data_IF_605093986954
#
_entry.id   IF_605093986954
#
_cell.length_a   1.000
_cell.length_b   1.000
_cell.length_c   1.000
_cell.angle_alpha   90.00
_cell.angle_beta   90.00
_cell.angle_gamma   90.00
#
_symmetry.space_group_name_H-M   'P 1'
#
loop_
_entity.id
_entity.type
_entity.pdbx_description
1 polymer ?
#
# COMPACT_ATOMS: atom_id res chain seq x y z
N UNK A 1 -43.42 27.11 20.26
CA UNK A 1 -42.20 26.14 19.89
C UNK A 1 -42.56 25.46 21.22
N UNK A 2 -42.27 24.32 21.07
CA UNK A 2 -42.77 23.07 22.40
C UNK A 2 -41.29 22.84 22.73
N UNK A 3 -41.27 22.41 24.21
CA UNK A 3 -39.97 21.94 24.61
C UNK A 3 -39.17 20.68 23.90
N UNK A 4 -39.84 19.79 23.26
CA UNK A 4 -39.61 19.50 22.48
C UNK A 4 -38.65 19.59 21.51
N UNK A 5 -38.93 21.41 20.80
CA UNK A 5 -38.41 21.44 19.59
C UNK A 5 -37.32 22.58 19.83
N UNK A 6 -37.43 22.68 21.16
CA UNK A 6 -36.29 23.53 21.85
C UNK A 6 -35.19 22.30 22.13
N UNK A 7 -35.45 21.43 22.61
CA UNK A 7 -34.37 20.21 22.89
C UNK A 7 -33.70 19.70 21.86
N UNK A 8 -34.70 19.45 20.51
CA UNK A 8 -34.07 19.21 19.20
C UNK A 8 -33.35 19.97 18.41
N UNK A 9 -33.33 21.34 18.97
CA UNK A 9 -32.90 22.57 18.46
C UNK A 9 -31.24 22.71 19.12
N UNK A 10 -31.33 21.68 20.55
CA UNK A 10 -30.13 22.24 21.29
C UNK A 10 -29.21 21.16 21.08
N UNK A 11 -29.35 19.70 20.79
CA UNK A 11 -28.78 18.44 20.24
C UNK A 11 -27.64 19.04 19.54
N UNK A 12 -26.35 18.70 19.81
CA UNK A 12 -25.35 18.83 18.91
C UNK A 12 -25.44 17.99 17.17
N UNK A 13 -25.74 16.92 17.77
CA UNK A 13 -26.21 16.28 16.03
C UNK A 13 -26.84 16.52 15.00
N UNK A 14 -27.49 17.51 15.19
CA UNK A 14 -28.49 18.33 14.58
C UNK A 14 -27.80 19.95 14.49
N UNK A 15 -27.68 20.46 15.74
CA UNK A 15 -27.19 21.70 15.41
C UNK A 15 -26.10 21.99 14.52
N UNK A 16 -25.05 20.68 14.39
CA UNK A 16 -23.56 20.95 13.42
C UNK A 16 -23.80 21.45 12.28
N UNK A 17 -25.64 20.69 11.45
CA UNK A 17 -25.50 21.09 9.99
C UNK A 17 -25.67 22.44 9.92
N UNK A 18 -26.98 22.84 10.03
CA UNK A 18 -27.02 24.11 10.35
C UNK A 18 -25.97 25.66 11.19
N UNK A 19 -25.73 25.32 12.51
CA UNK A 19 -25.36 26.35 13.59
C UNK A 19 -23.62 25.71 13.89
N UNK A 20 -23.01 24.95 12.91
CA UNK A 20 -21.49 24.64 13.49
C UNK A 20 -20.65 25.41 14.39
N UNK A 21 -20.70 27.11 14.48
CA UNK A 21 -19.71 27.90 15.18
C UNK A 21 -20.76 28.19 16.86
N UNK A 22 -22.26 27.81 17.12
CA UNK A 22 -23.03 27.75 18.14
C UNK A 22 -22.39 25.92 18.63
N UNK A 23 -22.65 25.77 17.44
CA UNK A 23 -22.37 24.33 18.17
C UNK A 23 -21.01 23.86 18.84
N UNK A 24 -20.02 24.19 18.37
CA UNK A 24 -18.50 23.90 19.09
C UNK A 24 -18.65 25.12 20.32
N UNK A 25 -19.16 25.82 20.65
CA UNK A 25 -19.33 26.90 21.69
C UNK A 25 -19.85 26.03 22.59
N UNK A 26 -21.30 25.40 22.06
CA UNK A 26 -21.69 24.56 23.34
C UNK A 26 -20.77 23.27 23.91
N UNK A 27 -20.32 22.74 22.86
CA UNK A 27 -19.55 21.50 23.06
C UNK A 27 -18.08 21.98 23.94
N UNK A 28 -17.41 23.30 23.66
CA UNK A 28 -16.55 23.43 24.74
C UNK A 28 -16.84 24.13 26.10
N UNK A 29 -18.10 24.52 26.04
CA UNK A 29 -18.36 25.61 27.60
C UNK A 29 -18.68 23.44 28.09
N UNK A 30 -19.44 22.82 27.54
CA UNK A 30 -19.75 21.56 28.29
C UNK A 30 -18.76 20.43 28.63
N UNK A 31 -17.16 20.65 28.05
CA UNK A 31 -16.13 19.84 27.86
C UNK A 31 -16.45 18.31 27.89
N UNK A 32 -17.46 18.02 26.89
CA UNK A 32 -17.71 16.56 26.97
C UNK A 32 -16.66 15.73 26.26
N UNK A 33 -15.89 15.28 27.22
CA UNK A 33 -14.72 14.42 26.89
C UNK A 33 -15.00 13.07 26.48
N UNK A 34 -16.36 12.71 27.28
CA UNK A 34 -17.25 11.42 26.54
C UNK A 34 -17.51 11.54 25.56
N UNK A 35 -17.10 10.59 24.31
CA UNK A 35 -17.44 9.84 22.99
C UNK A 35 -16.67 10.57 22.10
N UNK A 36 -16.12 11.50 21.93
CA UNK A 36 -15.07 12.34 21.13
C UNK A 36 -13.96 11.43 20.60
N UNK A 37 -13.21 10.23 21.08
CA UNK A 37 -12.15 9.55 20.62
C UNK A 37 -13.33 8.34 20.18
N UNK A 38 -14.81 8.33 20.06
CA UNK A 38 -15.19 7.24 19.57
C UNK A 38 -16.25 7.65 18.21
N UNK A 39 -16.55 9.29 18.50
CA UNK A 39 -16.45 10.12 17.41
C UNK A 39 -16.08 10.52 16.57
N UNK A 40 -14.69 10.79 16.57
CA UNK A 40 -13.22 10.74 15.47
C UNK A 40 -12.88 10.17 15.26
N UNK A 41 -12.48 8.51 15.71
CA UNK A 41 -12.66 7.69 15.08
C UNK A 41 -12.99 7.32 14.01
N UNK A 42 -14.78 6.75 14.43
CA UNK A 42 -16.05 6.69 13.82
C UNK A 42 -15.78 7.40 12.47
N UNK A 43 -15.34 8.86 12.83
CA UNK A 43 -15.30 9.57 11.38
C UNK A 43 -13.97 9.68 10.74
N UNK A 44 -12.99 9.48 10.99
CA UNK A 44 -11.62 8.98 10.08
C UNK A 44 -12.07 7.96 9.67
N UNK A 45 -12.53 6.49 10.38
CA UNK A 45 -12.78 5.11 9.70
C UNK A 45 -13.63 5.45 8.75
N UNK A 46 -14.91 6.17 8.61
CA UNK A 46 -16.34 6.27 8.16
C UNK A 46 -15.06 7.18 6.47
N UNK A 47 -14.35 7.91 6.59
CA UNK A 47 -13.32 8.75 5.42
C UNK A 47 -12.64 7.56 4.80
N UNK A 48 -12.13 6.87 5.39
CA UNK A 48 -11.33 5.83 4.97
C UNK A 48 -11.95 4.68 3.99
N UNK A 49 -12.78 4.26 5.01
CA UNK A 49 -13.76 3.19 4.50
C UNK A 49 -14.10 3.43 3.23
N UNK A 50 -14.83 4.67 3.03
CA UNK A 50 -15.78 5.41 1.90
C UNK A 50 -15.10 5.00 0.76
N UNK A 51 -13.08 5.16 0.68
CA UNK A 51 -12.65 5.26 0.02
C UNK A 51 -12.01 3.86 -0.88
N UNK A 52 -11.85 2.81 0.68
CA UNK A 52 -11.84 1.51 0.24
C UNK A 52 -12.89 1.03 -0.67
N UNK A 53 -14.38 1.06 0.14
CA UNK A 53 -15.54 0.60 -0.71
C UNK A 53 -15.17 0.51 -2.05
N UNK A 54 -15.34 2.48 -2.40
CA UNK A 54 -15.17 2.61 -3.86
C UNK A 54 -13.97 2.12 -5.16
N UNK A 55 -12.84 2.19 -4.13
CA UNK A 55 -11.58 1.39 -4.93
C UNK A 55 -11.87 -0.32 -5.23
N UNK A 56 -12.71 -0.67 -4.22
CA UNK A 56 -12.76 -2.31 -4.37
C UNK A 56 -14.17 -2.60 -5.03
N UNK A 57 -15.19 -1.88 -5.50
CA UNK A 57 -16.58 -1.73 -6.09
C UNK A 57 -15.14 -1.56 -7.83
N UNK A 58 -14.61 -0.48 -8.09
CA UNK A 58 -14.13 0.29 -9.20
C UNK A 58 -13.38 -0.65 -10.16
N UNK A 59 -12.15 -1.85 -9.46
CA UNK A 59 -11.33 -2.74 -9.24
C UNK A 59 -11.63 -4.19 -9.45
N UNK A 60 -13.07 -4.11 -8.91
CA UNK A 60 -13.92 -5.87 -8.92
C UNK A 60 -12.67 -6.90 -7.65
N UNK A 61 -11.93 -6.48 -6.50
CA UNK A 61 -11.13 -6.44 -5.84
C UNK A 61 -12.07 -6.58 -4.19
N UNK A 62 -12.96 -7.79 -4.10
CA UNK A 62 -13.77 -7.31 -3.15
C UNK A 62 -13.23 -8.63 -2.51
N UNK A 63 -12.64 -9.04 -1.58
CA UNK A 63 -12.27 -10.39 -0.55
C UNK A 63 -12.17 -9.84 0.95
N UNK A 64 -13.31 -10.49 1.71
CA UNK A 64 -14.09 -10.30 2.75
C UNK A 64 -12.82 -10.02 4.19
N UNK A 65 -11.89 -11.12 3.75
CA UNK A 65 -10.50 -11.32 5.13
C UNK A 65 -10.00 -9.31 4.73
N UNK A 66 -9.70 -9.17 3.39
CA UNK A 66 -8.69 -8.08 3.45
C UNK A 66 -9.71 -6.76 3.68
N UNK A 67 -10.94 -6.93 3.73
CA UNK A 67 -12.35 -5.73 4.14
C UNK A 67 -11.94 -5.75 5.35
N UNK A 68 -11.73 -7.06 6.16
CA UNK A 68 -11.82 -6.95 7.90
C UNK A 68 -10.92 -6.05 8.40
N UNK A 69 -9.61 -6.93 7.61
CA UNK A 69 -7.74 -6.39 8.25
C UNK A 69 -7.91 -5.02 7.97
N UNK A 70 -8.21 -4.54 7.04
CA UNK A 70 -8.79 -2.94 6.29
C UNK A 70 -9.40 -2.47 7.38
N UNK A 71 -10.54 -2.90 7.82
CA UNK A 71 -11.36 -2.23 8.78
C UNK A 71 -10.50 -1.87 10.40
N UNK A 72 -10.05 -3.09 10.61
CA UNK A 72 -9.29 -2.76 11.67
C UNK A 72 -8.05 -1.45 11.64
N UNK A 73 -7.12 -2.20 10.66
CA UNK A 73 -5.91 -1.16 10.34
C UNK A 73 -6.58 0.23 10.57
N UNK A 74 -8.12 0.81 9.80
CA UNK A 74 -8.22 1.56 9.85
C UNK A 74 -9.22 2.31 11.25
N UNK A 75 -9.20 1.55 12.22
CA UNK A 75 -9.57 1.88 13.36
C UNK A 75 -8.71 2.25 14.29
N UNK A 76 -7.45 2.04 14.34
CA UNK A 76 -5.95 2.23 15.11
C UNK A 76 -5.72 3.44 14.28
N UNK A 77 -5.92 3.63 12.87
CA UNK A 77 -4.97 4.79 12.19
C UNK A 77 -5.89 6.09 12.23
N UNK A 78 -7.28 5.37 12.71
CA UNK A 78 -8.44 6.56 12.93
C UNK A 78 -8.31 7.03 14.24
N UNK A 79 -7.63 6.62 15.40
CA UNK A 79 -7.36 7.09 16.26
C UNK A 79 -6.18 7.96 16.49
N UNK A 80 -5.10 7.25 15.97
CA UNK A 80 -3.66 7.82 15.72
C UNK A 80 -3.58 9.13 15.25
N UNK A 81 -4.49 9.33 13.86
CA UNK A 81 -4.93 9.93 12.84
C UNK A 81 -5.73 11.17 13.82
N UNK A 82 -6.64 11.06 14.59
CA UNK A 82 -7.07 12.13 15.31
C UNK A 82 -6.09 13.09 16.25
N UNK A 83 -5.21 12.23 16.77
CA UNK A 83 -4.42 13.21 17.81
C UNK A 83 -3.27 13.48 17.10
N UNK A 84 -2.27 12.83 16.04
CA UNK A 84 -1.98 13.92 15.06
C UNK A 84 -2.65 15.10 14.26
N UNK A 85 -3.35 14.86 13.45
CA UNK A 85 -4.13 16.16 13.17
C UNK A 85 -4.42 17.30 13.79
N UNK A 86 -4.89 16.62 15.20
CA UNK A 86 -5.01 17.66 16.61
C UNK A 86 -3.86 18.45 16.71
N UNK A 87 -2.80 17.51 17.02
CA UNK A 87 -1.22 18.23 17.34
C UNK A 87 -0.81 18.95 15.98
N UNK A 88 -1.19 18.86 15.17
CA UNK A 88 -0.53 19.61 13.62
C UNK A 88 -1.70 20.91 13.84
N UNK A 89 -2.58 20.83 13.55
CA UNK A 89 -3.78 22.08 13.60
C UNK A 89 -3.04 23.32 14.63
N UNK A 90 -3.03 22.27 15.85
CA UNK A 90 -2.32 23.14 17.42
C UNK A 90 -1.37 23.59 16.95
N UNK A 91 0.03 23.37 15.92
CA UNK A 91 1.06 23.66 15.68
C UNK A 91 0.70 25.11 14.63
N UNK A 92 0.06 24.95 14.00
CA UNK A 92 -0.23 25.59 12.68
C UNK A 92 -1.08 26.89 13.53
N UNK A 93 -2.52 26.13 13.96
CA UNK A 93 -2.74 27.50 14.74
C UNK A 93 -1.85 28.22 15.78
N UNK A 94 -1.22 27.43 16.43
CA UNK A 94 -0.23 29.00 17.50
C UNK A 94 0.81 29.50 16.63
N UNK A 95 1.39 28.97 15.58
CA UNK A 95 2.29 29.93 14.75
C UNK A 95 1.36 31.29 14.38
N UNK A 96 0.01 31.15 14.19
CA UNK A 96 -1.05 32.30 13.63
C UNK A 96 -1.30 33.54 14.73
N UNK A 97 -1.07 32.74 15.88
CA UNK A 97 -1.47 33.45 17.08
C UNK A 97 -2.83 32.75 17.77
N UNK A 98 -2.95 31.52 17.69
CA UNK A 98 -3.92 30.48 18.21
C UNK A 98 -3.86 30.22 19.46
N UNK A 99 -5.52 30.21 20.00
CA UNK A 99 -5.51 30.13 21.91
C UNK A 99 -5.35 28.38 22.07
N UNK A 100 -5.98 27.63 20.94
CA UNK A 100 -6.94 26.56 21.04
C UNK A 100 -6.08 25.04 22.00
N UNK A 101 -6.38 24.79 22.69
CA UNK A 101 -5.52 23.45 23.31
C UNK A 101 -5.67 22.14 22.25
N UNK A 102 -5.13 21.22 22.54
CA UNK A 102 -5.31 20.13 21.70
C UNK A 102 -6.24 19.52 21.68
N UNK A 103 -6.61 19.39 23.09
CA UNK A 103 -7.88 18.35 23.80
C UNK A 103 -9.00 19.78 22.56
N UNK A 104 -9.56 20.91 22.65
CA UNK A 104 -10.43 21.36 21.84
C UNK A 104 -10.34 21.39 20.18
N UNK A 105 -9.20 21.05 19.76
CA UNK A 105 -8.76 20.94 18.25
C UNK A 105 -9.13 19.26 18.11
N UNK A 106 -9.56 18.14 19.21
CA UNK A 106 -9.07 16.89 18.73
C UNK A 106 -10.90 17.10 18.64
N UNK A 107 -11.81 17.99 19.65
CA UNK A 107 -13.01 18.02 19.10
C UNK A 107 -13.76 18.20 18.11
N UNK A 108 -13.13 19.90 17.64
CA UNK A 108 -13.05 20.22 16.14
C UNK A 108 -13.07 19.09 15.03
N UNK A 109 -11.90 18.36 15.34
CA UNK A 109 -11.50 17.23 13.98
C UNK A 109 -12.99 16.11 14.18
N UNK A 110 -13.16 15.91 14.90
CA UNK A 110 -14.27 14.92 15.40
C UNK A 110 -15.60 15.21 14.96
N UNK A 111 -16.26 16.39 15.33
CA UNK A 111 -17.52 17.11 15.02
C UNK A 111 -17.28 17.52 13.52
N UNK A 112 -15.88 18.12 13.33
CA UNK A 112 -16.31 18.87 11.51
C UNK A 112 -15.91 17.56 10.94
N UNK A 113 -15.78 16.03 10.95
CA UNK A 113 -15.45 15.14 10.06
C UNK A 113 -17.42 14.62 10.08
N UNK A 114 -18.26 15.42 11.05
CA UNK A 114 -19.34 14.56 11.06
C UNK A 114 -20.00 14.02 9.68
N UNK A 115 -20.06 14.89 8.74
CA UNK A 115 -20.56 14.47 7.37
C UNK A 115 -20.08 13.17 6.65
N UNK A 116 -18.89 13.17 6.72
CA UNK A 116 -18.04 11.62 5.98
C UNK A 116 -18.68 10.33 6.88
N UNK A 117 -19.02 10.72 7.95
CA UNK A 117 -19.95 9.40 8.71
C UNK A 117 -21.39 9.50 8.11
N UNK A 118 -22.18 10.02 7.13
CA UNK A 118 -23.15 10.09 6.54
C UNK A 118 -23.39 9.56 5.31
N UNK A 119 -21.70 10.47 4.62
CA UNK A 119 -21.23 9.71 3.64
C UNK A 119 -21.13 8.20 3.37
N UNK A 120 -20.70 7.41 4.53
CA UNK A 120 -20.35 6.29 4.38
C UNK A 120 -21.56 5.57 4.64
N UNK A 121 -22.31 5.73 5.47
CA UNK A 121 -23.86 4.83 5.51
C UNK A 121 -24.27 5.06 3.84
N UNK A 122 -24.71 5.90 3.50
CA UNK A 122 -24.85 6.36 2.20
C UNK A 122 -24.01 5.50 1.14
N UNK A 123 -22.85 5.54 1.00
CA UNK A 123 -22.12 4.82 0.37
C UNK A 123 -22.77 3.26 0.98
N UNK A 124 -22.87 2.94 2.04
CA UNK A 124 -23.24 1.88 2.16
C UNK A 124 -24.33 1.21 1.40
N UNK A 125 -25.16 1.54 1.71
CA UNK A 125 -26.67 1.45 1.02
C UNK A 125 -26.40 1.43 -0.28
N UNK A 126 -25.80 2.38 -1.21
CA UNK A 126 -25.73 2.22 -2.56
C UNK A 126 -24.98 0.87 -3.29
N UNK A 127 -23.77 0.38 -2.02
CA UNK A 127 -23.22 -0.79 -2.27
C UNK A 127 -24.00 -1.96 -1.92
N UNK A 128 -24.60 -2.09 -1.08
CA UNK A 128 -25.96 -3.02 -1.21
C UNK A 128 -26.88 -3.07 -2.49
N UNK A 129 -27.61 -1.66 -2.78
CA UNK A 129 -28.03 -2.01 -3.85
C UNK A 129 -27.30 -2.26 -5.02
N UNK A 130 -26.14 -2.20 -5.62
CA UNK A 130 -25.01 -2.41 -6.61
C UNK A 130 -25.01 -4.12 -6.10
N UNK A 131 -24.84 -4.51 -5.29
CA UNK A 131 -25.10 -6.32 -5.09
C UNK A 131 -26.25 -6.72 -5.27
N UNK A 132 -27.16 -6.05 -5.16
CA UNK A 132 -28.70 -6.93 -5.59
C UNK A 132 -28.86 -6.35 -6.78
N UNK A 133 -28.42 -5.43 -7.58
CA UNK A 133 -29.36 -5.22 -8.83
C UNK A 133 -28.01 -6.17 -9.90
N UNK A 134 -26.79 -5.98 -9.84
CA UNK A 134 -25.65 -6.66 -10.78
C UNK A 134 -25.74 -8.36 -10.29
N UNK A 135 -26.51 -8.85 -9.76
CA UNK A 135 -26.32 -10.29 -9.68
C UNK A 135 -24.70 -10.81 -9.36
N UNK A 136 -24.23 -10.10 -8.78
CA UNK A 136 -22.72 -10.90 -8.22
C UNK A 136 -21.14 -10.41 -9.46
N UNK A 137 -21.83 -11.03 -10.97
CA UNK A 137 -20.73 -11.22 -11.62
C UNK A 137 -20.62 -9.99 -12.86
N UNK A 138 -21.93 -8.80 -12.77
CA UNK A 138 -21.79 -8.02 -13.25
C UNK A 138 -20.69 -6.28 -13.11
N UNK A 139 -20.54 -6.04 -13.87
CA UNK A 139 -19.77 -4.26 -13.34
C UNK A 139 -21.07 -3.41 -12.36
N UNK A 140 -20.22 -2.70 -11.66
CA UNK A 140 -21.97 -2.16 -10.74
C UNK A 140 -22.06 -1.05 -12.02
N UNK A 141 -23.23 -0.34 -11.98
CA UNK A 141 -23.95 0.61 -12.60
C UNK A 141 -23.42 1.73 -12.70
N UNK A 142 -23.21 2.08 -13.90
CA UNK A 142 -22.69 3.84 -13.67
C UNK A 142 -22.94 4.56 -13.16
N UNK A 143 -24.57 4.78 -12.96
CA UNK A 143 -24.83 5.24 -12.02
C UNK A 143 -24.85 5.38 -10.76
N UNK A 144 -24.68 4.57 -10.27
CA UNK A 144 -24.18 4.15 -8.52
C UNK A 144 -22.54 4.38 -8.46
N UNK A 145 -21.80 4.40 -9.55
CA UNK A 145 -20.47 4.73 -9.08
C UNK A 145 -20.52 6.38 -9.16
N UNK A 146 -21.30 7.16 -10.28
CA UNK A 146 -21.72 8.60 -9.74
C UNK A 146 -22.10 8.97 -8.85
N UNK A 147 -23.59 8.32 -8.18
CA UNK A 147 -23.93 8.92 -7.28
C UNK A 147 -22.82 8.51 -5.80
N UNK A 148 -21.88 7.47 -5.80
CA UNK A 148 -20.97 7.50 -4.98
C UNK A 148 -19.81 8.65 -4.85
N UNK A 149 -19.10 9.28 -6.42
CA UNK A 149 -18.57 10.19 -6.25
C UNK A 149 -19.00 11.33 -5.75
N UNK A 150 -20.15 11.59 -6.33
CA UNK A 150 -20.91 13.16 -6.33
C UNK A 150 -21.21 13.32 -4.68
N UNK A 151 -21.84 12.35 -3.89
CA UNK A 151 -22.01 12.01 -2.35
C UNK A 151 -20.80 12.13 -1.58
N UNK A 152 -19.80 11.54 -2.13
CA UNK A 152 -18.48 11.85 -1.09
C UNK A 152 -17.82 13.17 -1.24
N UNK A 153 -17.84 13.64 -2.44
CA UNK A 153 -17.82 15.07 -3.20
C UNK A 153 -18.81 15.83 -2.34
N UNK A 154 -19.67 16.08 -1.73
CA UNK A 154 -20.77 17.00 -1.56
C UNK A 154 -20.56 16.42 0.51
N UNK A 155 -20.21 15.82 0.89
CA UNK A 155 -20.45 15.42 2.58
C UNK A 155 -18.39 15.44 2.60
N UNK A 156 -17.58 15.77 1.20
CA UNK A 156 -16.16 16.35 1.80
C UNK A 156 -16.59 17.80 1.68
N UNK A 157 -17.16 18.32 0.97
CA UNK A 157 -17.13 20.21 0.77
C UNK A 157 -17.75 20.17 1.98
N UNK A 158 -18.85 19.82 2.27
CA UNK A 158 -19.43 20.28 3.60
C UNK A 158 -18.76 19.62 5.23
N UNK A 159 -17.80 19.03 4.90
CA UNK A 159 -17.30 18.67 6.25
C UNK A 159 -15.94 19.73 6.35
N UNK A 160 -15.63 20.16 5.09
CA UNK A 160 -14.60 21.24 4.96
C UNK A 160 -14.77 22.63 5.93
N UNK A 161 -16.27 22.40 5.36
CA UNK A 161 -16.64 24.01 5.53
C UNK A 161 -17.04 23.95 7.10
N UNK A 162 -18.13 22.75 7.58
CA UNK A 162 -18.29 22.88 9.13
C UNK A 162 -16.86 22.82 9.84
N UNK A 163 -15.40 21.78 9.37
CA UNK A 163 -14.26 21.87 10.79
C UNK A 163 -13.69 23.77 10.47
N UNK A 164 -13.99 24.33 9.15
CA UNK A 164 -13.23 25.53 8.98
C UNK A 164 -14.13 26.05 9.69
N UNK A 165 -15.07 26.76 10.16
CA UNK A 165 -16.28 27.40 11.17
C UNK A 165 -15.99 27.18 12.02
N UNK A 166 -15.74 25.35 12.66
CA UNK A 166 -15.57 25.08 13.72
C UNK A 166 -13.88 25.53 14.72
N UNK A 167 -13.20 25.19 13.55
CA UNK A 167 -11.66 25.34 13.98
C UNK A 167 -11.79 27.19 13.99
N UNK A 168 -12.08 28.13 13.23
CA UNK A 168 -12.03 29.37 13.09
C UNK A 168 -12.70 29.96 14.71
N UNK A 169 -13.53 29.30 15.07
CA UNK A 169 -14.16 29.86 16.13
C UNK A 169 -12.93 29.53 17.72
N UNK A 170 -12.72 28.04 17.44
CA UNK A 170 -12.20 27.60 18.66
C UNK A 170 -10.88 28.34 18.70
N UNK A 171 -10.48 28.62 17.44
CA UNK A 171 -8.70 29.79 17.93
C UNK A 171 -9.12 31.32 17.88
N UNK A 172 -10.32 31.11 17.47
CA UNK A 172 -10.68 32.81 17.78
C UNK A 172 -9.84 33.43 16.66
N UNK A 173 -10.30 32.77 15.58
CA UNK A 173 -9.53 33.55 14.01
C UNK A 173 -10.30 34.38 13.40
N UNK A 174 -9.99 35.16 12.41
CA UNK A 174 -10.94 35.82 11.41
C UNK A 174 -10.77 34.82 10.18
N UNK A 175 -11.37 35.07 9.23
CA UNK A 175 -11.56 34.27 7.61
C UNK A 175 -9.92 33.98 6.87
N UNK A 176 -9.62 34.87 7.43
CA UNK A 176 -7.95 35.05 6.52
C UNK A 176 -7.07 34.01 6.98
N UNK A 177 -6.54 34.37 8.63
CA UNK A 177 -6.19 33.54 9.66
C UNK A 177 -6.96 31.98 9.49
N UNK A 178 -7.81 31.75 9.41
CA UNK A 178 -8.65 30.16 9.27
C UNK A 178 -8.05 30.11 7.75
N UNK A 179 -8.19 30.42 6.94
CA UNK A 179 -7.61 29.77 5.43
C UNK A 179 -6.32 29.79 5.39
N UNK A 180 -5.06 30.48 6.53
CA UNK A 180 -3.90 30.47 6.28
C UNK A 180 -3.62 29.05 7.74
N UNK A 181 -3.82 29.22 8.18
CA UNK A 181 -3.70 28.08 9.40
C UNK A 181 -4.29 26.65 8.72
N UNK A 182 -5.51 26.41 8.30
CA UNK A 182 -5.65 25.23 8.01
C UNK A 182 -4.98 24.69 6.41
N UNK A 183 -5.17 25.79 5.13
CA UNK A 183 -3.60 25.54 4.54
C UNK A 183 -2.39 24.72 5.15
N UNK A 184 -2.00 25.92 6.38
CA UNK A 184 -0.47 25.26 7.05
C UNK A 184 -0.44 23.75 7.15
N UNK A 185 -1.32 23.52 8.44
CA UNK A 185 -2.02 22.77 8.62
C UNK A 185 -1.97 21.16 8.05
N UNK A 186 -2.46 21.27 6.83
CA UNK A 186 -2.93 20.85 5.67
C UNK A 186 -1.37 20.44 4.92
N UNK A 187 -0.75 21.20 4.27
CA UNK A 187 1.01 20.95 4.04
C UNK A 187 2.13 20.39 5.47
N UNK A 188 1.39 20.40 6.24
CA UNK A 188 2.16 19.60 7.61
C UNK A 188 1.69 18.51 7.55
N UNK A 189 0.55 18.18 7.33
CA UNK A 189 -0.31 16.87 7.07
C UNK A 189 0.64 15.48 6.27
N UNK A 190 0.65 16.87 4.74
CA UNK A 190 0.99 16.02 3.40
C UNK A 190 2.87 15.41 3.77
N UNK A 191 3.39 16.62 4.29
CA UNK A 191 5.07 16.67 4.91
C UNK A 191 4.99 15.10 5.80
N UNK A 192 4.37 15.24 6.55
CA UNK A 192 4.36 14.63 7.88
C UNK A 192 4.15 12.39 6.64
N UNK A 193 3.08 12.71 6.22
CA UNK A 193 2.74 11.35 5.52
C UNK A 193 3.88 11.15 4.28
N UNK A 194 4.76 12.19 3.50
CA UNK A 194 5.39 11.91 2.92
C UNK A 194 6.26 11.45 3.69
N UNK A 195 6.94 12.19 4.78
CA UNK A 195 8.47 11.51 5.78
C UNK A 195 8.05 10.02 5.94
N UNK A 196 6.84 9.71 6.55
CA UNK A 196 6.32 8.49 7.22
C UNK A 196 6.70 7.32 5.68
N UNK A 197 5.77 7.52 4.59
CA UNK A 197 5.63 6.86 3.34
C UNK A 197 7.44 6.54 2.70
N UNK A 198 7.55 7.83 2.63
CA UNK A 198 9.81 7.67 2.45
C UNK A 198 10.48 6.37 3.34
N UNK A 199 9.99 6.78 4.71
CA UNK A 199 10.25 6.03 5.72
C UNK A 199 10.52 4.56 5.27
N UNK A 200 8.86 4.31 5.58
CA UNK A 200 8.51 3.36 5.32
C UNK A 200 9.06 2.31 3.96
N UNK A 201 9.12 2.97 3.02
CA UNK A 201 9.98 2.61 1.52
C UNK A 201 11.48 2.33 1.67
N UNK A 202 11.69 3.26 2.58
CA UNK A 202 13.47 3.52 2.24
C UNK A 202 13.86 1.93 3.80
N UNK A 203 13.11 1.85 4.82
CA UNK A 203 13.79 0.96 5.62
C UNK A 203 13.15 -0.32 5.64
N UNK A 204 11.49 -0.34 5.24
CA UNK A 204 10.99 -1.67 5.77
C UNK A 204 10.64 -2.51 4.45
N UNK A 205 9.57 -1.44 3.49
CA UNK A 205 9.29 -2.73 2.49
C UNK A 205 9.34 -1.39 1.11
N UNK A 206 9.51 -1.74 -0.09
CA UNK A 206 8.93 -1.49 -1.41
C UNK A 206 8.33 -2.32 -2.15
N UNK A 207 7.50 -1.44 -2.55
CA UNK A 207 6.82 -2.45 -3.88
C UNK A 207 8.08 -2.49 -5.15
N UNK A 208 7.74 -3.57 -5.74
CA UNK A 208 8.00 -3.76 -7.01
C UNK A 208 6.86 -4.82 -7.83
N UNK A 209 6.95 -4.67 -9.37
CA UNK A 209 6.50 -5.24 -10.14
C UNK A 209 7.01 -6.16 -11.24
N UNK A 210 6.60 -7.11 -11.44
CA UNK A 210 7.31 -8.21 -12.36
C UNK A 210 7.37 -8.15 -13.75
N UNK A 211 8.57 -7.21 -14.43
CA UNK A 211 8.15 -6.91 -16.14
C UNK A 211 8.90 -7.91 -16.76
N UNK A 212 8.87 -9.49 -16.66
CA UNK A 212 9.55 -10.42 -17.49
C UNK A 212 8.68 -11.40 -16.65
N UNK A 213 8.98 -12.36 -17.74
CA UNK A 213 8.42 -14.52 -17.36
C UNK A 213 9.22 -14.76 -16.67
N UNK A 214 10.83 -14.58 -16.14
CA UNK A 214 12.21 -15.12 -15.76
C UNK A 214 12.12 -15.92 -14.21
N UNK A 215 10.52 -15.33 -13.69
CA UNK A 215 10.34 -16.10 -12.40
C UNK A 215 8.97 -17.18 -12.38
N UNK A 216 8.61 -17.11 -13.96
CA UNK A 216 6.91 -18.16 -13.77
C UNK A 216 7.64 -19.60 -13.47
N UNK A 217 7.03 -19.93 -12.75
CA UNK A 217 5.47 -19.65 -11.83
C UNK A 217 5.15 -19.15 -10.93
N UNK A 218 6.73 -18.76 -10.33
CA UNK A 218 6.44 -18.65 -8.86
C UNK A 218 5.87 -16.84 -8.91
N UNK A 219 6.18 -16.25 -10.08
CA UNK A 219 5.98 -14.85 -10.16
C UNK A 219 5.71 -14.30 -11.82
N UNK A 220 4.04 -14.32 -11.91
CA UNK A 220 3.84 -14.13 -13.20
C UNK A 220 3.75 -12.47 -13.36
N UNK A 221 3.80 -12.14 -14.75
CA UNK A 221 3.80 -11.15 -15.49
C UNK A 221 2.81 -10.20 -15.12
N UNK A 222 3.66 -9.42 -15.00
CA UNK A 222 2.39 -8.09 -13.97
C UNK A 222 2.52 -8.15 -12.77
N UNK A 223 2.63 -9.21 -11.74
CA UNK A 223 2.38 -9.44 -10.51
C UNK A 223 3.02 -8.58 -9.25
N UNK A 224 2.29 -7.89 -8.50
CA UNK A 224 2.59 -7.21 -7.43
C UNK A 224 2.96 -7.39 -6.31
N UNK A 225 5.18 -7.38 -6.04
CA UNK A 225 5.11 -7.90 -4.30
C UNK A 225 6.02 -6.68 -3.66
N UNK A 226 6.13 -7.10 -2.70
CA UNK A 226 6.97 -6.40 -1.83
C UNK A 226 8.26 -6.41 -1.55
N UNK A 227 9.06 -6.33 -1.28
CA UNK A 227 10.57 -6.49 -1.01
C UNK A 227 11.09 -6.10 0.17
N UNK A 228 11.28 -7.20 1.64
CA UNK A 228 11.11 -6.22 2.50
C UNK A 228 13.12 -5.73 2.32
N UNK A 229 13.38 -4.26 2.71
CA UNK A 229 14.71 -3.78 2.67
C UNK A 229 15.92 -4.53 3.72
N UNK A 230 15.08 -4.94 4.99
CA UNK A 230 16.49 -5.28 5.76
C UNK A 230 16.45 -6.30 6.46
N UNK A 231 16.14 -7.50 5.27
CA UNK A 231 16.25 -8.55 4.90
C UNK A 231 17.83 -9.18 4.90
N UNK A 232 18.66 -8.72 3.73
CA UNK A 232 19.85 -8.56 3.50
C UNK A 232 21.00 -7.40 3.62
N UNK A 233 20.28 -6.73 4.70
CA UNK A 233 21.06 -4.82 4.90
C UNK A 233 20.99 -3.78 3.94
N UNK A 234 21.30 -2.60 4.47
CA UNK A 234 20.90 -1.68 3.22
C UNK A 234 22.04 -1.18 2.60
N UNK A 235 21.84 -0.83 1.09
CA UNK A 235 22.87 0.01 0.43
C UNK A 235 22.30 1.43 0.63
N UNK A 236 23.30 2.20 -0.40
CA UNK A 236 22.48 3.02 -1.05
C UNK A 236 21.50 2.91 -1.65
N UNK A 237 21.70 2.21 -2.27
CA UNK A 237 20.10 2.50 -3.42
C UNK A 237 18.84 1.32 -2.52
N UNK A 238 19.20 1.52 -1.29
CA UNK A 238 18.11 1.47 -0.48
C UNK A 238 17.53 2.68 -0.12
N UNK A 239 18.33 3.56 -0.64
CA UNK A 239 17.75 5.29 -0.31
C UNK A 239 17.19 5.37 -1.36
N UNK A 240 15.81 6.51 -1.19
CA UNK A 240 15.35 6.86 -2.62
C UNK A 240 16.15 8.03 -3.14
N UNK A 241 16.31 7.91 -4.88
CA UNK A 241 17.61 8.76 -5.15
C UNK A 241 18.53 8.29 -5.30
N UNK A 242 19.40 6.76 -4.27
CA UNK A 242 20.16 6.18 -4.31
C UNK A 242 21.59 7.17 -4.22
N UNK A 243 21.53 8.27 -2.84
CA UNK A 243 23.00 9.14 -2.75
C UNK A 243 23.77 8.17 -2.65
N UNK A 244 25.52 8.28 -2.87
CA UNK A 244 26.58 8.27 -2.54
C UNK A 244 27.04 8.36 -0.78
N UNK A 245 26.03 8.51 -0.54
CA UNK A 245 26.36 8.71 1.13
C UNK A 245 27.45 7.55 1.54
N UNK A 246 27.51 6.40 1.77
CA UNK A 246 28.43 5.40 2.24
C UNK A 246 28.35 4.17 0.80
N UNK A 247 29.33 3.77 1.28
CA UNK A 247 29.89 1.80 0.37
C UNK A 247 29.62 1.13 1.18
N UNK A 248 29.05 0.23 0.29
CA UNK A 248 29.16 -1.30 1.04
C UNK A 248 27.70 -1.76 2.04
N UNK A 249 27.35 -2.51 2.31
CA UNK A 249 26.21 -2.72 2.64
C UNK A 249 26.26 -2.63 4.82
N UNK A 250 25.20 -1.65 5.35
CA UNK A 250 25.40 -1.75 6.61
C UNK A 250 23.99 -3.13 7.30
N UNK A 251 24.14 -3.47 8.44
CA UNK A 251 23.26 -4.56 8.46
C UNK A 251 23.54 -5.88 7.57
N UNK A 252 24.56 -5.47 7.34
CA UNK A 252 24.59 -6.93 5.85
C UNK A 252 24.50 -8.14 6.88
N UNK A 253 23.23 -9.15 5.71
CA UNK A 253 23.36 -10.75 6.14
C UNK A 253 23.59 -11.15 4.39
N UNK A 254 23.58 -12.08 4.42
CA UNK A 254 23.81 -13.22 2.58
C UNK A 254 22.31 -14.22 2.81
N UNK A 255 22.52 -13.95 1.93
CA UNK A 255 20.71 -14.83 0.96
C UNK A 255 21.49 -15.98 1.37
N UNK A 256 20.39 -16.92 1.38
CA UNK A 256 20.46 -18.00 1.64
C UNK A 256 19.85 -19.03 0.44
N UNK A 257 20.22 -20.18 -0.08
CA UNK A 257 20.25 -20.68 -1.15
C UNK A 257 18.44 -21.09 -1.12
N UNK A 258 17.77 -20.93 -2.27
CA UNK A 258 16.53 -20.91 -2.61
C UNK A 258 15.88 -19.53 -2.60
N UNK A 259 16.14 -18.43 -1.67
CA UNK A 259 16.05 -17.08 -2.08
C UNK A 259 15.65 -16.19 -3.05
N UNK A 260 14.74 -15.56 -2.90
CA UNK A 260 14.04 -14.72 -4.27
C UNK A 260 14.24 -13.50 -3.58
N UNK A 261 15.42 -12.97 -4.17
CA UNK A 261 15.93 -11.49 -4.31
C UNK A 261 15.77 -10.57 -4.99
N UNK A 262 15.82 -9.09 -4.71
CA UNK A 262 16.05 -8.19 -6.22
C UNK A 262 17.68 -7.37 -6.11
N UNK A 263 17.87 -7.58 -7.06
CA UNK A 263 19.48 -6.76 -7.19
C UNK A 263 19.63 -5.91 -8.06
N UNK A 264 20.22 -4.77 -8.21
CA UNK A 264 20.56 -4.05 -9.05
C UNK A 264 21.31 -4.78 -10.26
N UNK A 265 21.60 -4.60 -11.34
CA UNK A 265 21.92 -4.77 -12.53
C UNK A 265 23.70 -4.23 -12.38
N UNK A 266 24.53 -5.24 -12.64
CA UNK A 266 26.26 -4.48 -11.97
C UNK A 266 26.33 -3.83 -13.20
N UNK A 267 25.80 -3.41 -14.77
CA UNK A 267 25.98 -2.98 -15.89
C UNK A 267 25.14 -1.64 -16.44
N UNK A 268 24.60 -2.23 -15.43
CA UNK A 268 22.95 -0.77 -15.37
C UNK A 268 22.16 -0.70 -14.36
N UNK A 269 22.88 0.56 -13.57
CA UNK A 269 22.08 0.96 -12.53
C UNK A 269 20.95 1.38 -12.20
N UNK A 270 20.23 1.53 -13.39
CA UNK A 270 19.10 2.30 -13.33
C UNK A 270 17.46 0.99 -13.58
N UNK A 271 18.23 -0.83 -13.56
CA UNK A 271 17.55 -1.60 -13.73
C UNK A 271 17.93 -2.53 -12.48
N UNK A 272 16.57 -2.88 -11.96
CA UNK A 272 16.56 -4.18 -10.91
C UNK A 272 16.11 -5.46 -11.46
N UNK A 273 16.20 -6.42 -11.09
CA UNK A 273 16.29 -8.01 -11.41
C UNK A 273 15.66 -8.39 -10.49
N UNK A 274 14.97 -9.66 -10.29
CA UNK A 274 13.92 -10.16 -9.54
C UNK A 274 15.01 -11.66 -10.05
N UNK A 275 15.40 -12.11 -8.84
CA UNK A 275 16.08 -13.51 -9.30
C UNK A 275 16.10 -14.36 -8.52
N UNK A 276 15.97 -15.88 -8.31
CA UNK A 276 16.50 -16.82 -7.24
C UNK A 276 17.97 -17.22 -7.15
N UNK A 277 18.40 -17.43 -5.30
CA UNK A 277 19.70 -17.73 -5.19
C UNK A 277 19.91 -19.23 -5.86
N UNK A 278 20.53 -19.84 -6.68
CA UNK A 278 20.76 -21.08 -6.62
C UNK A 278 22.48 -20.91 -6.41
N UNK A 279 23.18 -20.34 -6.30
CA UNK A 279 24.50 -21.02 -5.86
C UNK A 279 25.19 -19.36 -4.90
N UNK A 280 26.03 -20.12 -4.18
CA UNK A 280 26.37 -19.48 -2.95
C UNK A 280 28.11 -19.61 -3.52
N UNK A 281 28.79 -18.07 -2.69
CA UNK A 281 30.42 -18.16 -3.19
C UNK A 281 31.04 -19.29 -2.72
N UNK A 282 31.51 -19.77 -3.99
CA UNK A 282 32.52 -21.20 -3.79
C UNK A 282 31.98 -21.84 -4.83
N UNK A 283 30.84 -22.26 -5.05
CA UNK A 283 30.46 -23.04 -5.87
C UNK A 283 30.55 -23.09 -7.18
N UNK A 284 30.04 -24.27 -7.78
CA UNK A 284 30.55 -24.44 -9.38
C UNK A 284 29.09 -24.83 -9.52
N UNK A 285 28.28 -23.53 -10.65
CA UNK A 285 26.96 -23.97 -11.05
C UNK A 285 27.33 -24.18 -12.64
N UNK A 286 26.71 -24.99 -13.21
CA UNK A 286 26.62 -25.19 -15.01
C UNK A 286 25.14 -26.10 -15.12
N UNK A 287 24.43 -25.63 -16.08
CA UNK A 287 23.52 -25.93 -16.63
C UNK A 287 23.58 -27.03 -17.38
N UNK A 288 23.11 -28.48 -17.56
CA UNK A 288 23.58 -29.48 -18.86
C UNK A 288 22.02 -29.94 -19.27
N UNK A 289 21.66 -29.97 -20.10
CA UNK A 289 20.44 -30.19 -20.90
C UNK A 289 19.66 -30.03 -20.22
N UNK A 290 19.34 -28.69 -19.92
CA UNK A 290 18.31 -27.70 -18.88
C UNK A 290 18.28 -28.50 -17.40
N UNK A 291 18.99 -29.19 -16.76
CA UNK A 291 19.22 -29.71 -15.69
C UNK A 291 20.07 -28.77 -14.87
N UNK A 292 20.27 -28.25 -13.75
CA UNK A 292 20.78 -27.65 -12.76
C UNK A 292 21.77 -28.71 -12.27
N UNK A 293 22.89 -28.36 -12.43
CA UNK A 293 24.28 -29.14 -11.59
C UNK A 293 24.96 -28.02 -10.74
N UNK A 294 24.85 -28.44 -9.50
CA UNK A 294 25.82 -27.92 -8.39
C UNK A 294 27.02 -28.34 -7.72
N UNK A 295 28.07 -27.87 -8.08
CA UNK A 295 29.32 -28.71 -7.34
C UNK A 295 29.54 -30.16 -7.64
N UNK A 296 28.94 -30.19 -9.40
CA UNK A 296 29.03 -31.73 -10.12
C UNK A 296 27.93 -32.38 -9.69
N UNK A 297 26.84 -32.09 -8.68
CA UNK A 297 25.87 -32.98 -8.14
C UNK A 297 24.63 -32.20 -9.22
N UNK A 298 23.88 -33.26 -10.00
CA UNK A 298 22.69 -32.98 -10.62
C UNK A 298 21.58 -32.47 -9.35
N UNK A 299 20.74 -31.36 -9.41
CA UNK A 299 19.55 -31.03 -8.55
C UNK A 299 18.20 -32.26 -8.89
N UNK A 300 17.87 -32.34 -7.99
CA UNK A 300 16.42 -33.42 -8.08
C UNK A 300 15.92 -32.89 -8.55
N UNK A 301 14.42 -33.70 -9.60
CA UNK A 301 13.94 -32.86 -10.55
C UNK A 301 12.95 -33.69 -10.73
N UNK A 302 11.46 -33.36 -10.25
CA UNK A 302 10.03 -33.97 -10.48
C UNK A 302 9.25 -33.29 -10.97
N UNK A 303 8.74 -34.05 -12.14
CA UNK A 303 7.69 -33.32 -13.08
C UNK A 303 6.48 -33.08 -12.21
N UNK A 304 5.74 -32.29 -12.67
CA UNK A 304 4.60 -31.46 -11.85
C UNK A 304 3.34 -31.78 -12.78
N UNK A 305 2.20 -31.58 -12.71
CA UNK A 305 1.26 -31.16 -14.20
C UNK A 305 1.94 -29.73 -14.54
N UNK A 306 1.40 -30.02 -16.22
CA UNK A 306 1.49 -29.03 -17.36
C UNK A 306 1.29 -27.49 -16.44
N UNK A 307 1.46 -26.38 -17.00
CA UNK A 307 1.27 -25.04 -16.85
C UNK A 307 0.36 -24.78 -17.83
N UNK A 308 -0.83 -24.64 -17.75
CA UNK A 308 -1.38 -23.61 -18.87
C UNK A 308 -2.26 -22.57 -18.82
N UNK A 309 -0.91 -21.74 -18.80
CA UNK A 309 -1.00 -20.40 -18.93
C UNK A 309 -0.79 -19.89 -20.36
N UNK A 310 -1.67 -18.74 -20.89
CA UNK A 310 -1.75 -18.05 -21.92
C UNK A 310 -0.75 -17.27 -21.75
N UNK A 311 -0.53 -15.82 -22.29
CA UNK A 311 0.52 -15.06 -22.14
C UNK A 311 1.92 -14.79 -20.74
N UNK A 312 1.31 -15.73 -19.88
CA UNK A 312 2.62 -15.91 -18.74
C UNK A 312 3.53 -16.25 -19.34
N UNK A 313 4.88 -17.02 -20.06
CA UNK A 313 4.83 -18.07 -20.84
C UNK A 313 5.88 -17.24 -21.75
N UNK A 314 5.27 -16.40 -22.47
CA UNK A 314 5.76 -15.28 -23.65
C UNK A 314 4.95 -15.48 -24.87
N UNK A 315 5.20 -15.22 -26.17
CA UNK A 315 4.13 -15.11 -26.95
C UNK A 315 4.34 -16.34 -27.78
N UNK A 316 5.19 -16.87 -27.83
CA UNK A 316 4.96 -18.00 -28.08
C UNK A 316 4.75 -19.12 -27.36
N UNK A 317 3.99 -19.07 -26.16
CA UNK A 317 3.88 -20.40 -25.53
C UNK A 317 2.34 -20.27 -25.79
N UNK A 318 1.59 -20.77 -26.42
CA UNK A 318 0.06 -20.96 -26.75
C UNK A 318 0.00 -22.13 -26.31
N UNK A 319 0.71 -23.11 -25.39
CA UNK A 319 0.43 -24.44 -25.23
C UNK A 319 0.88 -24.54 -23.82
N UNK A 320 0.55 -26.09 -23.74
CA UNK A 320 1.22 -26.47 -22.07
C UNK A 320 2.61 -26.47 -22.28
N UNK A 321 3.11 -26.02 -21.15
CA UNK A 321 4.57 -25.62 -20.49
C UNK A 321 4.70 -26.84 -19.64
N UNK A 322 5.80 -27.26 -19.41
CA UNK A 322 6.23 -28.77 -18.55
C UNK A 322 6.55 -27.71 -17.39
N UNK A 323 6.15 -28.16 -16.53
CA UNK A 323 6.91 -27.73 -15.07
C UNK A 323 7.45 -28.91 -14.17
N UNK A 324 8.70 -28.09 -13.20
CA UNK A 324 9.38 -29.08 -12.52
C UNK A 324 9.48 -28.55 -11.47
N UNK A 325 9.15 -29.62 -10.70
CA UNK A 325 9.88 -28.87 -9.02
C UNK A 325 11.02 -29.61 -8.80
N UNK A 326 12.22 -28.71 -8.12
CA UNK A 326 13.67 -28.65 -8.36
C UNK A 326 13.99 -28.57 -6.42
N UNK A 327 14.49 -29.72 -5.95
CA UNK A 327 14.73 -29.62 -4.50
C UNK A 327 16.55 -29.24 -4.97
N UNK A 328 16.63 -28.23 -4.12
CA UNK A 328 18.24 -27.74 -3.82
C UNK A 328 19.04 -28.36 -3.14
N UNK A 329 20.24 -28.10 -2.78
CA UNK A 329 20.80 -29.30 -1.90
C UNK A 329 20.85 -28.72 -0.94
N UNK A 330 20.18 -27.80 0.07
CA UNK A 330 19.64 -27.13 1.23
C UNK A 330 18.23 -27.84 1.46
N UNK A 331 17.73 -28.72 0.83
CA UNK A 331 15.86 -28.69 0.97
C UNK A 331 15.09 -27.82 0.76
N UNK A 332 15.32 -26.80 -0.07
CA UNK A 332 14.80 -25.99 -0.75
C UNK A 332 13.76 -26.31 -1.93
N UNK A 333 12.52 -26.02 -2.14
CA UNK A 333 12.14 -26.46 -3.43
C UNK A 333 11.55 -25.32 -4.16
N UNK A 334 12.16 -25.41 -5.35
CA UNK A 334 11.56 -24.48 -6.54
C UNK A 334 10.95 -24.78 -7.45
N UNK A 335 10.29 -24.04 -8.25
CA UNK A 335 9.30 -24.19 -9.41
C UNK A 335 9.95 -23.95 -10.35
N UNK A 336 10.23 -24.24 -11.70
CA UNK A 336 10.82 -24.03 -12.96
C UNK A 336 9.77 -24.71 -14.04
N UNK A 337 9.75 -23.71 -15.11
CA UNK A 337 8.50 -24.16 -16.41
C UNK A 337 10.15 -23.66 -17.54
N UNK A 338 10.20 -25.04 -18.24
CA UNK A 338 11.13 -24.80 -19.58
C UNK A 338 9.75 -24.32 -20.62
N UNK A 339 10.20 -23.90 -21.69
CA UNK A 339 9.30 -23.74 -22.47
C UNK A 339 10.36 -24.63 -23.46
N UNK A 340 9.87 -25.71 -24.19
CA UNK A 340 10.26 -26.32 -25.01
C UNK A 340 11.02 -26.34 -26.57
N UNK A 341 11.23 -25.06 -26.32
CA UNK A 341 12.20 -24.77 -27.68
C UNK A 341 13.47 -24.01 -27.64
N UNK A 342 13.89 -24.23 -26.57
CA UNK A 342 15.21 -23.23 -26.57
C UNK A 342 16.44 -24.34 -26.87
N UNK A 343 17.04 -23.68 -28.28
CA UNK A 343 18.53 -24.75 -28.07
C UNK A 343 19.35 -24.55 -27.35
N UNK A 344 19.42 -25.17 -26.56
CA UNK A 344 20.68 -25.12 -25.29
C UNK A 344 21.72 -25.13 -25.99
N UNK A 345 22.96 -23.82 -26.47
CA UNK A 345 24.05 -23.55 -26.80
C UNK A 345 24.65 -24.92 -26.07
N UNK A 346 25.33 -25.86 -26.47
CA UNK A 346 25.93 -27.09 -26.12
C UNK A 346 27.42 -26.67 -25.16
N UNK A 347 27.94 -25.49 -25.19
CA UNK A 347 29.30 -24.84 -24.73
C UNK A 347 29.29 -25.22 -23.07
N UNK A 348 29.63 -26.23 -22.20
CA UNK A 348 29.55 -25.95 -21.09
C UNK A 348 30.20 -24.37 -20.52
N UNK A 349 29.36 -23.42 -20.04
CA UNK A 349 30.10 -22.14 -19.28
C UNK A 349 29.94 -22.54 -17.54
N UNK A 350 31.03 -23.39 -17.47
CA UNK A 350 31.54 -22.70 -15.90
C UNK A 350 31.40 -21.55 -15.42
N UNK A 351 30.67 -21.51 -13.94
CA UNK A 351 30.83 -20.05 -13.55
C UNK A 351 30.99 -20.27 -12.27
N UNK A 352 32.29 -20.01 -12.14
CA UNK A 352 33.01 -20.36 -10.50
C UNK A 352 32.47 -18.90 -9.57
N UNK A 353 31.63 -18.95 -8.78
CA UNK A 353 31.66 -18.23 -8.16
C UNK A 353 32.27 -17.25 -6.95
N UNK A 354 32.70 -16.02 -7.34
CA UNK A 354 34.24 -15.40 -6.78
C UNK A 354 33.28 -14.83 -5.54
N UNK A 355 34.09 -14.94 -4.35
CA UNK A 355 33.61 -13.82 -3.20
C UNK A 355 33.40 -12.31 -3.43
N UNK A 356 32.34 -11.69 -3.01
CA UNK A 356 31.81 -10.43 -3.52
C UNK A 356 31.21 -10.09 -4.64
N UNK A 357 31.22 -10.69 -5.75
CA UNK A 357 30.93 -11.02 -6.94
C UNK A 357 29.33 -10.96 -7.26
N UNK A 358 28.36 -9.88 -6.97
CA UNK A 358 26.70 -9.67 -7.37
C UNK A 358 26.42 -10.88 -8.63
N UNK A 359 27.54 -11.22 -9.21
CA UNK A 359 26.87 -12.09 -10.44
C UNK A 359 26.63 -13.87 -10.28
N UNK A 360 27.39 -13.79 -8.63
CA UNK A 360 26.59 -15.49 -8.33
C UNK A 360 25.90 -15.61 -7.61
N UNK A 361 24.67 -14.36 -6.89
CA UNK A 361 23.81 -14.29 -6.13
C UNK A 361 22.78 -14.93 -6.80
N UNK A 362 22.33 -14.65 -8.08
CA UNK A 362 21.35 -14.94 -8.90
C UNK A 362 21.75 -15.61 -10.27
N UNK A 363 21.60 -16.85 -10.66
CA UNK A 363 21.68 -17.41 -11.83
C UNK A 363 20.16 -17.67 -11.37
N UNK A 364 19.21 -17.32 -12.57
CA UNK A 364 18.13 -17.86 -13.25
C UNK A 364 18.41 -17.88 -14.49
N UNK A 365 18.36 -19.26 -14.91
CA UNK A 365 18.45 -20.25 -16.23
C UNK A 365 17.73 -19.51 -16.83
N UNK A 366 18.12 -18.26 -17.63
CA UNK A 366 17.28 -17.42 -18.40
C UNK A 366 17.13 -18.39 -19.76
N UNK A 367 16.50 -18.91 -20.31
CA UNK A 367 16.81 -18.60 -21.70
C UNK A 367 16.52 -17.85 -22.35
N UNK A 368 17.11 -16.84 -22.79
CA UNK A 368 17.18 -16.13 -24.13
C UNK A 368 16.78 -16.78 -25.39
N UNK A 369 15.61 -16.91 -26.62
CA UNK A 369 15.67 -16.68 -27.38
C UNK A 369 16.70 -15.75 -28.35
N UNK A 370 17.90 -16.44 -28.84
CA UNK A 370 18.50 -15.35 -29.76
C UNK A 370 17.77 -15.15 -31.05
N UNK A 371 17.34 -14.44 -30.96
CA UNK A 371 17.31 -13.80 -32.50
C UNK A 371 17.87 -14.45 -33.64
N UNK A 372 17.27 -14.92 -34.14
CA UNK A 372 18.49 -15.21 -35.66
C UNK A 372 17.85 -14.34 -36.80
#
# INVERSE_FOLDING_TARGET
>A
MSSSEQALQSSPWISVWLKPRRTIENILAERPQRGVLLLGSLSVIAGTLSQLVRFGIEYRIFDWHIAAGLAIACAVAGVTGLYISAFIFKWSGRLLGGRASAAELRMVVAWGLMPSVLGLALALVLVAAALVTGGGNEAAPAWILTLLRTTALICGIWSAVIFALMFSRAEGFGFWRTVAALFLGWVLNVVLALVIALGVRTLLYQPFNTPSHSMSPTLLLGDYFFVSKFAYGYTHYSIPFSPHWFSGRLFGSEPARGDVVVLRVPKDDSLDYVKRVVGLPGDRIQVRQGVLTINDTAVKREQMADFVGGDSCGEDAAGKVKRWRETLPNGAATRCSIVSKTVFSTTPKFSKCRPGSSSCWATTVTTRPTAG
#
